data_IF_552363361813
#
_entry.id   IF_552363361813
#
_cell.length_a   1.000
_cell.length_b   1.000
_cell.length_c   1.000
_cell.angle_alpha   90.00
_cell.angle_beta   90.00
_cell.angle_gamma   90.00
#
_symmetry.space_group_name_H-M   'P 1'
#
loop_
_entity.id
_entity.type
_entity.pdbx_description
1 polymer ?
#
# COMPACT_ATOMS: atom_id res chain seq x y z
N UNK A 1 -18.85 6.54 11.77
CA UNK A 1 -17.63 6.10 13.17
C UNK A 1 -16.56 6.42 11.94
N UNK A 2 -15.31 7.14 12.44
CA UNK A 2 -14.44 7.85 12.02
C UNK A 2 -13.50 7.23 11.26
N UNK A 3 -13.03 6.78 10.16
CA UNK A 3 -11.93 5.80 9.33
C UNK A 3 -10.57 6.55 9.62
N UNK A 4 -10.35 6.83 10.50
CA UNK A 4 -9.04 7.35 11.13
C UNK A 4 -8.29 6.20 11.07
N UNK A 5 -8.38 4.96 11.50
CA UNK A 5 -7.51 3.88 12.02
C UNK A 5 -7.00 3.13 10.51
N UNK A 6 -7.68 3.54 9.48
CA UNK A 6 -7.39 2.20 7.99
C UNK A 6 -6.01 2.86 7.38
N UNK A 7 -4.78 3.05 8.27
CA UNK A 7 -3.52 3.46 7.57
C UNK A 7 -2.28 3.42 8.53
N UNK A 8 -1.46 3.05 7.88
CA UNK A 8 -0.46 2.61 8.52
C UNK A 8 1.31 3.58 7.82
N UNK A 9 1.97 4.15 8.41
CA UNK A 9 3.05 4.75 8.06
C UNK A 9 3.83 3.89 7.30
N UNK A 10 4.19 4.37 6.29
CA UNK A 10 5.14 3.95 5.08
C UNK A 10 6.44 5.07 4.72
N UNK A 11 7.19 5.45 5.51
CA UNK A 11 8.34 5.90 5.48
C UNK A 11 9.18 5.79 4.88
N UNK A 12 9.50 4.63 4.41
CA UNK A 12 10.50 3.55 3.58
C UNK A 12 10.02 3.30 2.09
N UNK A 13 8.44 4.16 1.82
CA UNK A 13 7.95 4.08 0.33
C UNK A 13 8.26 5.92 0.10
N UNK A 14 8.75 6.86 1.13
CA UNK A 14 9.04 8.61 0.65
C UNK A 14 9.53 8.69 -0.47
N UNK A 15 10.82 8.20 -1.45
CA UNK A 15 11.01 8.00 -2.80
C UNK A 15 10.04 7.86 -3.38
N UNK A 16 9.18 6.78 -3.59
CA UNK A 16 8.06 6.63 -4.59
C UNK A 16 7.07 7.66 -4.18
N UNK A 17 6.35 7.96 -2.98
CA UNK A 17 5.82 9.11 -2.95
C UNK A 17 6.46 10.47 -3.73
N UNK A 18 7.23 10.77 -3.43
CA UNK A 18 7.90 12.29 -4.02
C UNK A 18 8.01 12.04 -5.62
N UNK A 19 8.25 10.91 -6.38
CA UNK A 19 7.87 10.85 -7.83
C UNK A 19 6.61 10.92 -8.08
N UNK A 20 5.30 10.09 -7.51
CA UNK A 20 4.20 10.58 -8.01
C UNK A 20 3.18 11.46 -7.06
N UNK A 21 3.41 12.21 -6.13
CA UNK A 21 3.16 13.34 -5.36
C UNK A 21 4.01 14.14 -5.61
N UNK A 22 4.79 14.34 -5.07
CA UNK A 22 5.71 15.49 -5.35
C UNK A 22 5.74 16.51 -3.84
N UNK A 23 4.93 16.07 -2.81
CA UNK A 23 4.42 16.57 -1.67
C UNK A 23 5.79 16.92 -0.58
N UNK A 24 6.67 16.16 -0.93
CA UNK A 24 8.19 16.21 -0.02
C UNK A 24 7.33 15.59 1.72
N UNK A 25 6.02 14.31 1.69
CA UNK A 25 5.36 14.10 3.28
C UNK A 25 5.72 12.30 3.05
N UNK A 26 5.98 11.87 3.82
CA UNK A 26 6.14 10.68 4.52
C UNK A 26 4.80 9.99 4.26
N UNK A 27 4.46 9.49 3.34
CA UNK A 27 3.50 8.25 2.32
C UNK A 27 2.95 7.46 3.79
N UNK A 28 1.59 6.97 3.65
CA UNK A 28 0.74 6.18 4.35
C UNK A 28 0.48 4.75 3.83
N UNK A 29 -0.13 3.58 3.92
CA UNK A 29 -0.56 2.84 3.41
C UNK A 29 -1.76 2.82 3.97
N UNK A 30 -2.95 3.54 3.18
CA UNK A 30 -4.59 3.01 3.68
C UNK A 30 -5.40 1.78 2.83
N UNK A 31 -6.53 1.35 3.29
CA UNK A 31 -6.98 0.50 2.97
C UNK A 31 -8.91 1.13 3.37
N UNK A 32 -9.33 0.44 1.73
CA UNK A 32 -11.05 0.81 1.89
C UNK A 32 -11.64 0.00 3.52
N UNK A 33 -13.19 0.09 3.38
CA UNK A 33 -13.96 -0.02 4.64
C UNK A 33 -13.94 -2.04 4.32
N UNK A 34 -13.37 -2.48 3.08
CA UNK A 34 -14.01 -4.06 3.12
C UNK A 34 -12.35 -4.92 2.97
N UNK A 35 -11.55 -3.79 3.31
CA UNK A 35 -10.18 -4.75 3.67
C UNK A 35 -10.08 -5.23 2.21
N UNK A 36 -9.97 -4.94 0.95
CA UNK A 36 -9.82 -5.48 -0.27
C UNK A 36 -8.97 -4.48 -1.13
N UNK A 37 -8.74 -2.83 -1.05
CA UNK A 37 -8.27 -2.13 -1.44
C UNK A 37 -7.29 -1.66 -0.97
N UNK A 38 -5.89 -1.41 -1.63
CA UNK A 38 -4.61 -1.14 -0.63
C UNK A 38 -4.34 -0.23 -1.34
N UNK A 39 -4.10 1.37 -0.98
CA UNK A 39 -3.21 2.69 -1.71
C UNK A 39 -2.45 3.22 -0.56
N UNK A 40 -1.20 3.21 -1.28
CA UNK A 40 -0.08 4.60 -0.82
C UNK A 40 -0.75 5.52 -1.44
N UNK A 41 -0.86 6.92 0.15
CA UNK A 41 -1.54 7.94 0.06
C UNK A 41 -0.68 8.88 0.38
N UNK A 42 -0.93 10.14 0.11
CA UNK A 42 -0.68 11.46 1.12
C UNK A 42 -1.34 11.45 2.16
N UNK A 43 -0.53 12.08 3.57
CA UNK A 43 -1.54 11.72 5.22
C UNK A 43 -2.45 13.58 4.60
N UNK A 44 -2.04 14.09 3.60
CA UNK A 44 -2.75 15.34 4.57
C UNK A 44 -3.95 16.05 3.07
N UNK A 45 -3.70 15.34 2.00
CA UNK A 45 -4.26 15.03 0.75
C UNK A 45 -4.45 13.55 0.30
N UNK A 46 -6.05 13.56 0.11
CA UNK A 46 -6.40 12.22 -0.49
C UNK A 46 -6.77 12.12 -1.89
N UNK A 47 -6.23 13.24 -2.38
CA UNK A 47 -6.51 13.78 -4.29
C UNK A 47 -5.38 12.70 -4.72
N UNK A 48 -4.33 12.60 -3.61
CA UNK A 48 -2.36 12.05 -4.00
C UNK A 48 -2.90 10.56 -3.87
N UNK A 49 -3.27 9.48 -4.38
CA UNK A 49 -2.96 7.82 -4.39
C UNK A 49 -2.58 7.28 -5.23
N UNK A 50 -2.06 5.65 -4.97
CA UNK A 50 -1.43 5.43 -5.74
C UNK A 50 -1.93 3.74 -5.28
N UNK A 51 -2.66 3.08 -6.24
CA UNK A 51 -2.80 2.35 -5.76
C UNK A 51 -1.91 0.79 -5.90
N UNK A 52 -1.65 0.33 -4.67
CA UNK A 52 -0.42 -0.86 -4.21
C UNK A 52 -1.09 -2.37 -4.51
N UNK A 53 -2.43 -2.48 -4.13
CA UNK A 53 -2.87 -4.01 -4.10
C UNK A 53 -4.59 -4.18 -3.67
N UNK A 54 -5.09 -5.14 -4.61
CA UNK A 54 -6.16 -5.01 -4.38
C UNK A 54 -7.13 -6.82 -4.22
N UNK A 55 -7.22 -6.85 -3.60
CA UNK A 55 -7.60 -8.36 -2.60
C UNK A 55 -8.99 -8.67 -3.67
N UNK A 56 -9.06 -9.97 -4.30
CA UNK A 56 -10.30 -10.48 -4.64
C UNK A 56 -10.92 -11.23 -3.62
N UNK A 57 -11.03 -10.71 -2.37
CA UNK A 57 -11.98 -11.00 -1.10
C UNK A 57 -11.40 -9.70 -0.18
N UNK A 58 -12.20 -10.20 0.52
CA UNK A 58 -11.64 -8.76 2.34
C UNK A 58 -10.60 -9.76 3.07
N UNK A 59 -9.71 -9.23 3.41
CA UNK A 59 -8.45 -9.96 3.90
C UNK A 59 -8.54 -9.74 5.26
N UNK A 60 -8.68 -11.02 6.39
CA UNK A 60 -8.98 -10.69 7.60
C UNK A 60 -7.94 -10.16 8.66
N UNK A 61 -6.57 -9.67 8.36
CA UNK A 61 -5.63 -9.01 8.78
C UNK A 61 -5.37 -7.80 7.77
N UNK A 62 -6.16 -6.79 7.78
CA UNK A 62 -5.61 -5.69 6.71
C UNK A 62 -4.78 -4.77 7.49
N UNK A 63 -4.34 -4.87 8.57
CA UNK A 63 -3.14 -4.28 8.90
C UNK A 63 -1.79 -4.60 8.77
N UNK A 64 -2.02 -6.24 8.81
CA UNK A 64 -0.86 -6.51 8.40
C UNK A 64 -0.39 -6.89 6.62
N UNK A 65 -1.18 -7.01 6.09
CA UNK A 65 -1.50 -6.68 4.95
C UNK A 65 -0.50 -5.28 4.19
N UNK A 66 -1.25 -4.00 4.82
CA UNK A 66 -0.81 -2.49 4.81
C UNK A 66 0.80 -2.58 4.80
N UNK A 67 1.26 -3.14 6.29
CA UNK A 67 2.59 -3.05 7.27
C UNK A 67 2.90 -3.83 6.01
N UNK A 68 2.81 -5.41 5.65
CA UNK A 68 3.76 -5.84 4.97
C UNK A 68 4.07 -5.61 3.49
N UNK A 69 3.04 -4.57 2.64
CA UNK A 69 3.31 -3.59 1.64
C UNK A 69 4.12 -2.72 2.22
N UNK A 70 3.85 -1.62 3.02
CA UNK A 70 4.84 -0.52 3.60
C UNK A 70 6.54 -0.83 3.73
N UNK A 71 6.53 -2.16 4.48
CA UNK A 71 8.50 -2.81 4.30
C UNK A 71 8.58 -3.48 2.88
N UNK A 72 7.85 -4.09 2.56
CA UNK A 72 8.15 -5.16 1.48
C UNK A 72 8.33 -4.23 -0.29
N UNK A 73 7.19 -3.25 -0.14
CA UNK A 73 7.66 -2.55 -1.40
C UNK A 73 8.92 -1.82 -1.25
N UNK A 74 9.76 -1.25 -0.16
CA UNK A 74 10.80 -0.31 -0.39
C UNK A 74 12.03 -0.71 -0.86
N UNK A 75 11.74 -1.92 -1.19
CA UNK A 75 13.03 -2.53 -2.01
C UNK A 75 12.51 -3.23 -3.38
N UNK A 76 11.46 -2.19 -3.83
CA UNK A 76 11.21 -2.69 -5.63
C UNK A 76 10.88 -1.81 -6.27
N UNK A 77 11.66 -1.31 -7.14
CA UNK A 77 11.39 0.26 -8.29
C UNK A 77 9.91 -0.08 -8.84
N UNK A 78 9.49 1.02 -8.69
CA UNK A 78 7.87 0.82 -9.19
C UNK A 78 8.07 1.62 -10.44
N UNK A 79 7.39 1.48 -11.51
CA UNK A 79 7.24 1.93 -12.87
C UNK A 79 6.24 3.19 -13.40
N UNK A 80 7.00 4.64 -13.81
CA UNK A 80 6.59 6.19 -13.49
C UNK A 80 5.27 5.59 -14.20
N UNK A 81 4.34 4.78 -14.54
CA UNK A 81 3.47 4.57 -15.29
C UNK A 81 2.33 5.03 -14.86
N UNK A 82 2.10 4.76 -13.74
CA UNK A 82 0.62 4.53 -12.70
C UNK A 82 -0.23 3.59 -12.57
N UNK A 83 0.30 2.77 -12.89
CA UNK A 83 0.04 1.16 -13.13
C UNK A 83 -0.03 0.83 -11.21
N UNK A 84 1.07 1.50 -10.31
CA UNK A 84 0.67 0.60 -9.07
C UNK A 84 1.49 -0.16 -8.85
N UNK A 85 2.35 -0.82 -8.05
CA UNK A 85 3.35 -1.91 -7.75
C UNK A 85 2.95 -3.50 -8.29
N UNK A 86 3.90 -3.44 -9.38
CA UNK A 86 3.80 -4.89 -9.86
C UNK A 86 3.35 -6.10 -9.27
N UNK A 87 2.59 -6.85 -9.56
CA UNK A 87 1.93 -8.18 -8.81
C UNK A 87 2.81 -9.09 -8.55
N UNK A 88 3.91 -9.05 -9.06
CA UNK A 88 4.81 -9.71 -8.86
C UNK A 88 5.94 -9.32 -7.57
N UNK A 89 5.68 -8.06 -7.01
CA UNK A 89 6.75 -7.56 -6.00
C UNK A 89 5.59 -7.34 -4.97
N UNK A 90 4.45 -6.98 -5.40
CA UNK A 90 3.20 -7.31 -4.30
C UNK A 90 3.21 -8.76 -3.15
N UNK A 91 2.98 -9.50 -4.24
CA UNK A 91 3.17 -11.23 -3.90
C UNK A 91 4.42 -11.49 -3.29
N UNK A 92 5.95 -11.11 -3.64
CA UNK A 92 6.71 -11.83 -2.90
C UNK A 92 6.88 -10.67 -1.66
N UNK A 93 6.17 -9.25 -1.78
CA UNK A 93 6.55 -9.18 -0.09
C UNK A 93 4.95 -9.33 1.18
N UNK A 94 4.30 -9.90 0.38
CA UNK A 94 3.08 -10.46 1.11
C UNK A 94 3.68 -12.04 1.25
N UNK A 95 4.62 -12.76 0.46
CA UNK A 95 5.07 -13.94 1.22
C UNK A 95 6.00 -13.60 1.67
N UNK A 96 6.70 -13.02 2.17
CA UNK A 96 8.18 -12.66 2.98
C UNK A 96 6.99 -12.03 4.29
N UNK A 97 6.03 -11.91 4.27
CA UNK A 97 5.48 -11.28 5.66
C UNK A 97 4.50 -12.67 5.97
N UNK A 98 4.72 -13.72 5.78
CA UNK A 98 3.85 -15.06 5.86
C UNK A 98 2.37 -14.91 5.64
N UNK A 99 2.26 -14.24 4.47
CA UNK A 99 0.57 -13.89 4.01
C UNK A 99 0.27 -14.24 2.88
N UNK A 100 -0.32 -15.22 2.44
CA UNK A 100 -0.68 -15.73 1.16
C UNK A 100 -1.59 -14.85 0.03
N UNK A 101 -1.31 -14.25 -0.75
CA UNK A 101 -1.91 -13.25 -1.79
C UNK A 101 -3.17 -14.17 -2.55
N UNK A 102 -3.34 -15.35 -2.63
CA UNK A 102 -4.29 -16.00 -3.39
C UNK A 102 -5.87 -16.89 -2.55
N UNK A 103 -5.16 -16.46 -1.17
CA UNK A 103 -5.69 -17.18 0.03
C UNK A 103 -6.96 -16.10 0.38
N UNK A 104 -8.27 -16.57 0.22
CA UNK A 104 -9.43 -15.43 0.43
C UNK A 104 -9.67 -15.46 2.04
#
# INVERSE_FOLDING_TARGET
>A
MSGADRRVPAPELRETADIWFDTGRDPVVGWDHAGRHFELVDPEDATERLTLFVAPSAVAAPERVAQALAEGLAACDFPPTGDGASPRHVAKALRAAGIDPDAP
#
